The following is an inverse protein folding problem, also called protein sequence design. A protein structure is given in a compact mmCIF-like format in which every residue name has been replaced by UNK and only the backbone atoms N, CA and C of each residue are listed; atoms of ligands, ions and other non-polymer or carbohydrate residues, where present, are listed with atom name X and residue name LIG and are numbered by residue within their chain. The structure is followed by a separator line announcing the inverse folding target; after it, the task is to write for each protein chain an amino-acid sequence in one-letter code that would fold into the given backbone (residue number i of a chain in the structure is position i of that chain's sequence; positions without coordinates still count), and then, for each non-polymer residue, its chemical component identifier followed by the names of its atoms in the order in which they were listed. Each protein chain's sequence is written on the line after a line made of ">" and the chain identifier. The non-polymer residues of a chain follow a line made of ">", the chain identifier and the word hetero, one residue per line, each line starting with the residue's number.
data_IF_185445317355
#
_entry.id   IF_185445317355
#
_cell.length_a   1.000
_cell.length_b   1.000
_cell.length_c   1.000
_cell.angle_alpha   90.00
_cell.angle_beta   90.00
_cell.angle_gamma   90.00
#
_symmetry.space_group_name_H-M   'P 1'
#
loop_
_entity.id
_entity.type
_entity.pdbx_description
1 polymer ?
#
# COMPACT_ATOMS: atom_id res chain seq x y z
N UNK A 1 42.74 2.90 32.43
CA UNK A 1 41.75 2.09 31.23
C UNK A 1 40.36 2.00 31.85
N UNK A 2 39.91 2.77 30.93
CA UNK A 2 38.34 3.12 30.90
C UNK A 2 37.23 2.62 31.84
N UNK A 3 36.42 3.47 32.08
CA UNK A 3 35.80 3.75 33.17
C UNK A 3 34.61 3.47 31.94
N UNK A 4 33.26 3.12 32.75
CA UNK A 4 31.72 2.76 32.06
C UNK A 4 30.83 2.68 33.11
N UNK A 5 30.17 3.65 33.21
CA UNK A 5 28.99 3.28 34.29
C UNK A 5 27.79 3.37 33.81
N UNK A 6 26.90 2.20 33.79
CA UNK A 6 25.48 1.78 33.14
C UNK A 6 24.49 2.06 33.98
N UNK A 7 23.99 3.53 34.06
CA UNK A 7 22.44 3.83 35.09
C UNK A 7 21.83 3.55 33.25
N UNK A 8 20.63 2.60 33.43
CA UNK A 8 19.63 2.59 32.51
C UNK A 8 18.26 3.07 33.51
N UNK A 9 17.91 3.95 33.51
CA UNK A 9 16.66 4.90 33.75
C UNK A 9 16.38 5.23 32.10
N UNK A 10 15.56 5.63 31.65
CA UNK A 10 14.65 6.14 31.11
C UNK A 10 13.21 5.89 30.74
N UNK A 11 12.11 6.01 31.07
CA UNK A 11 11.08 6.49 30.12
C UNK A 11 10.77 7.42 29.26
N UNK A 12 10.54 7.61 28.15
CA UNK A 12 10.25 8.70 27.08
C UNK A 12 8.91 8.53 27.03
N UNK A 13 8.05 8.96 27.34
CA UNK A 13 6.38 9.57 26.85
C UNK A 13 6.47 10.65 26.47
N UNK A 14 5.76 10.68 25.19
CA UNK A 14 5.25 11.67 24.67
C UNK A 14 5.56 13.01 23.81
N UNK A 15 5.63 13.12 22.98
CA UNK A 15 5.15 13.98 22.04
C UNK A 15 4.74 13.71 20.43
N UNK A 16 3.85 13.97 19.54
CA UNK A 16 3.31 14.32 18.33
C UNK A 16 2.94 15.76 18.18
N UNK A 17 3.05 16.30 18.04
CA UNK A 17 2.77 18.04 17.80
C UNK A 17 2.64 17.49 15.88
N UNK A 18 1.83 18.74 15.44
CA UNK A 18 1.17 19.09 14.11
C UNK A 18 2.47 18.65 12.32
N UNK A 19 2.77 17.91 13.08
CA UNK A 19 4.22 17.30 12.16
C UNK A 19 4.22 15.56 11.81
N UNK A 20 2.90 14.92 12.17
CA UNK A 20 2.62 13.73 11.55
C UNK A 20 1.63 14.04 9.98
N UNK A 21 2.37 14.33 8.66
CA UNK A 21 1.94 13.78 8.05
C UNK A 21 1.83 12.28 7.85
N UNK A 22 0.02 12.23 7.74
CA UNK A 22 0.19 11.21 8.33
C UNK A 22 1.00 9.65 7.22
N UNK A 23 1.31 8.96 8.41
CA UNK A 23 2.06 7.81 7.34
C UNK A 23 1.19 7.28 6.51
N UNK A 24 1.81 6.43 5.40
CA UNK A 24 1.60 5.31 4.51
C UNK A 24 1.57 4.26 5.36
N UNK A 25 -0.05 3.47 5.97
CA UNK A 25 0.16 2.33 6.91
C UNK A 25 0.50 1.38 6.28
N UNK A 26 0.98 0.65 6.03
CA UNK A 26 1.33 -0.73 5.73
C UNK A 26 1.34 -1.95 6.40
N UNK A 27 0.27 -3.21 6.10
CA UNK A 27 0.66 -4.20 6.59
C UNK A 27 1.76 -5.01 6.90
N UNK A 28 1.70 -5.82 8.02
CA UNK A 28 3.06 -6.64 8.60
C UNK A 28 3.07 -7.76 7.48
N UNK A 29 1.82 -7.95 7.17
CA UNK A 29 1.55 -9.31 6.18
C UNK A 29 1.19 -9.02 5.39
N UNK A 30 1.83 -8.67 3.74
CA UNK A 30 0.85 -8.80 1.95
C UNK A 30 0.18 -10.24 2.25
N UNK A 31 -0.74 -9.58 1.29
CA UNK A 31 -1.64 -10.88 0.72
C UNK A 31 -0.72 -11.52 -0.50
N UNK A 32 -1.30 -12.53 -0.88
CA UNK A 32 -0.33 -12.94 -1.90
C UNK A 32 -0.82 -13.06 -3.40
N UNK A 33 0.00 -11.65 -3.76
CA UNK A 33 -0.42 -11.24 -5.27
C UNK A 33 0.08 -12.17 -6.62
N UNK A 34 1.42 -12.78 -5.93
CA UNK A 34 1.96 -13.11 -7.32
C UNK A 34 1.87 -14.97 -7.52
N UNK A 35 0.78 -15.56 -7.19
CA UNK A 35 0.71 -16.94 -7.32
C UNK A 35 -0.97 -16.92 -7.21
N UNK A 36 -1.31 -16.62 -7.92
CA UNK A 36 -2.94 -16.65 -8.09
C UNK A 36 -3.01 -17.86 -8.78
N UNK A 37 -3.86 -18.78 -8.03
CA UNK A 37 -4.45 -20.05 -8.71
C UNK A 37 -5.82 -19.90 -10.16
N UNK A 38 -5.80 -19.65 -11.00
CA UNK A 38 -6.55 -19.01 -11.90
C UNK A 38 -6.59 -21.04 -12.42
N UNK A 39 -8.12 -21.24 -12.50
CA UNK A 39 -8.71 -21.99 -13.27
C UNK A 39 -7.74 -21.86 -14.54
N UNK A 40 -7.87 -23.07 -15.42
CA UNK A 40 -6.91 -23.50 -16.43
C UNK A 40 -7.67 -22.37 -17.74
N UNK A 41 -9.03 -22.40 -17.53
CA UNK A 41 -9.16 -21.68 -19.15
C UNK A 41 -9.30 -20.23 -18.53
N UNK A 42 -9.58 -19.58 -17.70
CA UNK A 42 -8.78 -18.68 -16.85
C UNK A 42 -7.25 -18.07 -17.32
N UNK A 43 -6.24 -18.65 -17.22
CA UNK A 43 -5.04 -18.68 -17.14
C UNK A 43 -4.30 -18.62 -18.97
N UNK A 44 -5.40 -19.44 -19.37
CA UNK A 44 -5.00 -19.08 -20.69
C UNK A 44 -5.34 -17.80 -21.45
N UNK A 45 -5.69 -17.12 -21.27
CA UNK A 45 -6.54 -15.98 -21.22
C UNK A 45 -5.41 -14.53 -20.43
N UNK A 46 -5.15 -14.78 -19.71
CA UNK A 46 -4.83 -14.14 -18.49
C UNK A 46 -3.29 -13.92 -19.38
N UNK A 47 -2.72 -14.90 -19.43
CA UNK A 47 -0.98 -14.30 -20.47
C UNK A 47 -1.01 -13.84 -21.62
N UNK A 48 -2.53 -13.46 -22.40
CA UNK A 48 -2.67 -13.15 -23.32
C UNK A 48 -2.91 -11.24 -23.04
N UNK A 49 -2.99 -10.89 -22.21
CA UNK A 49 -2.95 -9.98 -21.37
C UNK A 49 -2.55 -8.80 -20.06
N UNK A 50 -1.30 -9.56 -20.34
CA UNK A 50 -0.55 -9.42 -19.24
C UNK A 50 0.09 -8.19 -19.56
N UNK A 51 0.04 -7.15 -18.75
CA UNK A 51 1.14 -5.97 -18.94
C UNK A 51 1.79 -5.68 -18.22
N UNK A 52 2.17 -6.78 -17.40
CA UNK A 52 3.14 -6.32 -16.20
C UNK A 52 4.54 -6.12 -17.05
N UNK A 53 5.23 -4.70 -17.11
CA UNK A 53 6.34 -4.19 -17.43
C UNK A 53 7.90 -5.17 -17.31
N UNK A 54 8.88 -5.55 -17.90
CA UNK A 54 9.63 -6.75 -17.37
C UNK A 54 10.88 -5.84 -16.33
N UNK A 55 10.79 -3.86 -16.17
CA UNK A 55 11.13 -3.44 -15.23
C UNK A 55 10.60 -2.91 -13.95
N UNK A 56 8.88 -3.44 -13.56
CA UNK A 56 8.04 -2.79 -12.71
C UNK A 56 7.33 -4.53 -12.77
N UNK A 57 7.98 -5.46 -11.90
CA UNK A 57 7.79 -6.67 -12.14
C UNK A 57 6.68 -7.08 -10.19
N UNK A 58 5.20 -7.67 -10.59
CA UNK A 58 4.37 -7.95 -9.09
C UNK A 58 5.36 -8.50 -8.31
N UNK A 59 4.97 -7.63 -6.99
CA UNK A 59 5.58 -8.64 -6.01
C UNK A 59 4.33 -8.02 -4.68
N UNK A 60 4.15 -8.69 -3.80
CA UNK A 60 3.51 -8.79 -2.84
C UNK A 60 3.54 -7.76 -2.36
N UNK A 61 5.11 -7.19 -1.49
CA UNK A 61 4.91 -5.56 -1.29
C UNK A 61 4.69 -4.81 -1.78
N UNK A 62 4.68 -4.76 -3.19
CA UNK A 62 4.78 -3.64 -4.26
C UNK A 62 3.05 -3.72 -4.33
N UNK A 63 1.97 -4.60 -4.72
CA UNK A 63 0.80 -4.76 -4.73
C UNK A 63 0.37 -3.89 -3.59
N UNK A 64 0.52 -4.26 -2.73
CA UNK A 64 0.11 -4.34 -1.09
C UNK A 64 0.33 -2.62 -1.26
N UNK A 65 1.49 -2.26 -1.23
CA UNK A 65 1.49 -0.76 -1.48
C UNK A 65 0.80 0.00 -2.45
N UNK A 66 0.74 -0.48 -3.78
CA UNK A 66 -0.31 0.17 -4.51
C UNK A 66 -1.56 -0.22 -4.05
N UNK A 67 -2.48 -0.80 -3.65
CA UNK A 67 -3.62 -1.10 -3.14
C UNK A 67 -3.40 0.12 -1.93
N UNK A 68 -2.60 0.08 -0.89
CA UNK A 68 -3.13 1.59 0.45
C UNK A 68 -2.81 2.53 -0.19
N UNK A 69 -1.99 2.75 -1.54
CA UNK A 69 -1.80 4.26 -1.99
C UNK A 69 -3.12 4.54 -2.73
N UNK A 70 -3.80 3.84 -3.39
CA UNK A 70 -5.14 3.91 -4.11
C UNK A 70 -6.41 4.33 -3.57
N UNK A 71 -6.18 3.77 -2.10
CA UNK A 71 -6.90 4.60 -1.37
C UNK A 71 -6.98 6.10 -0.79
N UNK A 72 -5.45 6.28 -0.54
CA UNK A 72 -5.07 7.47 0.03
C UNK A 72 -5.17 8.63 -0.38
N UNK A 73 -5.71 9.60 0.29
CA UNK A 73 -6.45 10.86 0.01
C UNK A 73 -5.71 12.02 -0.18
N UNK A 74 -3.89 11.78 0.49
CA UNK A 74 -2.88 12.97 0.85
C UNK A 74 -2.31 13.04 -0.62
N UNK A 75 -2.51 11.86 -1.72
CA UNK A 75 -2.07 12.08 -3.03
C UNK A 75 -2.61 12.78 -3.64
N UNK A 76 -3.27 13.59 -3.38
CA UNK A 76 -4.39 14.55 -3.77
C UNK A 76 -3.86 15.80 -3.66
N UNK A 77 -3.74 16.73 -4.32
CA UNK A 77 -2.95 18.52 -4.07
C UNK A 77 -3.92 19.00 -2.44
N UNK A 78 -5.51 18.82 -2.47
CA UNK A 78 -5.65 19.23 -1.28
C UNK A 78 -6.20 18.17 -0.57
N UNK A 79 -5.43 16.53 -0.48
CA UNK A 79 -6.34 15.97 0.78
C UNK A 79 -7.49 15.12 0.34
N UNK A 80 -8.60 15.45 -0.32
CA UNK A 80 -9.97 15.39 -0.54
C UNK A 80 -9.91 14.29 -1.59
N UNK A 81 -9.28 13.70 -2.48
CA UNK A 81 -9.53 12.94 -3.44
C UNK A 81 -8.52 11.93 -3.75
N UNK A 82 -9.13 10.66 -3.32
CA UNK A 82 -8.01 9.12 -3.99
C UNK A 82 -8.60 8.82 -5.07
N UNK A 83 -7.74 8.01 -5.57
CA UNK A 83 -8.34 7.36 -6.83
C UNK A 83 -9.41 6.22 -7.06
N UNK A 84 -9.63 5.59 -5.16
CA UNK A 84 -10.76 5.23 -5.12
C UNK A 84 -11.80 5.79 -4.93
N UNK A 85 -11.79 7.29 -4.72
CA UNK A 85 -13.49 8.17 -4.93
C UNK A 85 -13.84 8.19 -6.21
N UNK A 86 -13.20 8.03 -7.22
CA UNK A 86 -14.19 7.53 -8.26
C UNK A 86 -14.21 5.88 -8.84
N UNK A 87 -12.76 5.42 -8.76
CA UNK A 87 -12.81 3.89 -9.04
C UNK A 87 -12.90 3.24 -7.87
N UNK A 88 -14.05 3.09 -7.33
CA UNK A 88 -15.01 2.36 -6.73
C UNK A 88 -14.98 0.95 -6.42
N UNK A 89 -14.30 0.03 -6.11
CA UNK A 89 -14.54 -1.46 -5.83
C UNK A 89 -15.54 -2.31 -6.23
N UNK A 90 -16.52 -1.90 -5.57
CA UNK A 90 -18.24 -2.03 -5.21
C UNK A 90 -18.31 -1.74 -6.80
N UNK A 91 -18.27 -1.33 -7.49
CA UNK A 91 -18.95 -0.61 -8.63
C UNK A 91 -17.83 -1.08 -10.11
N UNK A 92 -17.25 -2.21 -10.10
CA UNK A 92 -16.10 -2.36 -10.66
C UNK A 92 -15.24 -0.92 -11.27
N UNK A 93 -14.87 -0.45 -10.60
CA UNK A 93 -13.39 0.35 -10.31
C UNK A 93 -14.26 1.38 -11.29
N UNK A 94 -15.52 1.71 -11.15
CA UNK A 94 -16.22 3.15 -11.75
C UNK A 94 -16.69 3.97 -10.55
N UNK A 95 -17.13 5.18 -11.46
CA UNK A 95 -17.68 6.28 -10.08
C UNK A 95 -19.01 6.15 -10.14
N UNK A 96 -20.10 5.21 -10.66
CA UNK A 96 -21.23 4.94 -11.04
C UNK A 96 -21.92 6.40 -11.30
N UNK A 97 -21.92 7.11 -12.03
CA UNK A 97 -21.96 8.56 -12.28
C UNK A 97 -22.44 8.21 -14.06
N UNK A 98 -23.98 9.02 -14.22
CA UNK A 98 -24.30 8.67 -15.67
C UNK A 98 -23.82 10.09 -16.15
#
# INVERSE_FOLDING_TARGET
>A
MVALAVGAGNAVAEESTAEQRQQVRLPETPYDYTQASLPKYVRKHAAMYDNTPADNPITNHGATLGRVLFYDRQLSRNGTTSCASCHQQKLAFTDGKK
#
